data_IF_809717582072
#
_entry.id   IF_809717582072
#
_cell.length_a   1.000
_cell.length_b   1.000
_cell.length_c   1.000
_cell.angle_alpha   90.00
_cell.angle_beta   90.00
_cell.angle_gamma   90.00
#
_symmetry.space_group_name_H-M   'P 1'
#
loop_
_entity.id
_entity.type
_entity.pdbx_description
1 polymer ?
#
# COMPACT_ATOMS: atom_id res chain seq x y z
N UNK A 1 -2.79 -4.23 12.88
CA UNK A 1 -2.45 -3.51 12.27
C UNK A 1 -1.51 -3.12 10.59
N UNK A 2 -1.46 -4.50 10.24
CA UNK A 2 -1.04 -4.45 9.42
C UNK A 2 -1.70 -4.04 7.82
N UNK A 3 -3.47 -4.06 8.03
CA UNK A 3 -4.10 -3.37 7.61
C UNK A 3 -4.01 -1.94 7.66
N UNK A 4 -3.75 -1.32 8.45
CA UNK A 4 -3.75 -0.04 9.07
C UNK A 4 -2.77 0.43 8.22
N UNK A 5 -1.53 -0.02 8.11
CA UNK A 5 -0.05 0.37 7.69
C UNK A 5 -0.48 0.25 6.68
N UNK A 6 -0.76 -0.97 5.86
CA UNK A 6 -1.29 -1.08 4.58
C UNK A 6 -1.90 0.28 3.48
N UNK A 7 -3.67 0.63 4.52
CA UNK A 7 -3.93 0.81 3.32
C UNK A 7 -4.23 2.79 3.85
N UNK A 8 -3.16 2.71 4.88
CA UNK A 8 -2.68 4.20 5.05
C UNK A 8 -1.40 4.45 4.24
N UNK A 9 -0.28 3.58 3.91
CA UNK A 9 0.54 3.94 2.48
C UNK A 9 -0.15 3.94 1.39
N UNK A 10 -1.11 3.20 1.25
CA UNK A 10 -2.07 3.60 -0.18
C UNK A 10 -2.68 4.61 0.08
N UNK A 11 -3.31 5.54 0.89
CA UNK A 11 -3.47 6.58 0.89
C UNK A 11 -2.86 7.75 1.00
N UNK A 12 -1.43 7.92 1.47
CA UNK A 12 -0.50 8.57 1.60
C UNK A 12 0.24 8.65 0.04
N UNK A 13 0.38 7.49 -0.36
CA UNK A 13 0.88 7.48 -2.03
C UNK A 13 0.07 8.00 -2.76
N UNK A 14 -1.21 8.08 -2.90
CA UNK A 14 -2.63 8.68 -3.40
C UNK A 14 -2.38 10.40 -3.45
N UNK A 15 -2.21 10.61 -2.08
CA UNK A 15 -2.32 11.78 -1.65
C UNK A 15 -1.18 12.53 -1.94
N UNK A 16 -0.01 12.20 -1.31
CA UNK A 16 1.40 13.36 -1.62
C UNK A 16 2.09 12.95 -2.41
N UNK A 17 2.08 11.72 -3.03
CA UNK A 17 3.37 11.35 -3.84
C UNK A 17 2.18 11.62 -5.54
N UNK A 18 1.34 10.88 -5.73
CA UNK A 18 0.25 10.90 -7.14
C UNK A 18 0.49 12.18 -7.28
N UNK A 19 -0.09 13.15 -6.56
CA UNK A 19 -0.47 14.47 -6.89
C UNK A 19 0.83 15.22 -6.79
N UNK A 20 1.27 16.19 -5.78
CA UNK A 20 2.11 17.13 -5.28
C UNK A 20 3.74 16.68 -5.99
N UNK A 21 4.19 15.44 -5.57
CA UNK A 21 5.32 14.80 -5.82
C UNK A 21 5.37 14.98 -7.48
N UNK A 22 4.11 14.06 -8.14
CA UNK A 22 4.79 14.09 -9.39
C UNK A 22 4.53 15.37 -9.99
N UNK A 23 3.83 16.48 -9.75
CA UNK A 23 3.77 17.71 -10.36
C UNK A 23 4.87 18.99 -10.02
N UNK A 24 4.95 19.16 -8.68
CA UNK A 24 5.67 20.36 -8.14
C UNK A 24 7.15 19.37 -7.97
N UNK A 25 7.68 18.55 -8.20
CA UNK A 25 9.23 17.69 -7.91
C UNK A 25 9.42 17.19 -9.13
N UNK A 26 8.70 16.41 -9.82
CA UNK A 26 8.99 16.14 -11.05
C UNK A 26 8.70 16.46 -12.57
N UNK A 27 7.81 17.49 -12.08
CA UNK A 27 7.43 18.46 -13.27
C UNK A 27 5.92 17.42 -14.20
N UNK A 28 5.50 16.47 -14.12
CA UNK A 28 4.34 15.70 -14.99
C UNK A 28 3.50 17.22 -14.82
N UNK A 29 2.74 16.74 -16.03
CA UNK A 29 1.04 17.54 -16.01
C UNK A 29 0.12 17.16 -15.28
N UNK A 30 -0.69 17.78 -14.97
CA UNK A 30 -2.01 17.19 -14.12
C UNK A 30 -3.08 15.84 -14.88
N UNK A 31 -2.97 16.23 -16.44
CA UNK A 31 -2.93 15.04 -16.88
C UNK A 31 -2.41 13.37 -17.28
N UNK A 32 -1.02 13.40 -17.09
CA UNK A 32 0.08 12.46 -16.95
C UNK A 32 -0.44 11.88 -15.52
N UNK A 33 -0.37 12.80 -14.34
CA UNK A 33 -0.32 12.34 -13.26
C UNK A 33 -1.95 12.11 -12.56
N UNK A 34 -3.07 12.53 -13.40
CA UNK A 34 -4.52 11.34 -13.32
C UNK A 34 -4.42 9.98 -14.35
N UNK A 35 -3.35 9.96 -15.41
CA UNK A 35 -3.35 8.65 -15.92
C UNK A 35 -2.72 7.69 -14.87
N UNK A 36 -1.73 7.98 -14.18
CA UNK A 36 -0.66 7.25 -13.38
C UNK A 36 -1.70 6.65 -12.26
N UNK A 37 -2.34 7.67 -11.61
CA UNK A 37 -3.21 7.64 -10.49
C UNK A 37 -4.45 6.03 -11.45
N UNK A 38 -4.98 6.56 -12.04
CA UNK A 38 -6.19 5.34 -13.53
C UNK A 38 -5.47 4.27 -13.27
N UNK A 39 -3.86 3.97 -13.64
CA UNK A 39 -3.65 2.88 -13.98
C UNK A 39 -3.10 1.57 -12.45
N UNK A 40 -2.82 2.84 -11.40
CA UNK A 40 -2.82 2.22 -10.10
C UNK A 40 -4.24 1.31 -9.97
N UNK A 41 -5.55 2.82 -9.75
CA UNK A 41 -6.62 1.74 -9.60
C UNK A 41 -6.69 0.56 -10.36
N UNK A 42 -6.58 0.49 -12.00
CA UNK A 42 -6.87 -0.49 -12.86
C UNK A 42 -5.82 -1.88 -12.41
N UNK A 43 -4.52 -1.95 -11.68
CA UNK A 43 -3.56 -2.48 -10.85
C UNK A 43 -4.48 -3.47 -10.02
N UNK A 44 -5.39 -2.72 -9.37
CA UNK A 44 -6.11 -3.31 -8.22
C UNK A 44 -7.39 -3.84 -8.42
N UNK A 45 -8.28 -3.40 -9.24
CA UNK A 45 -9.15 -4.30 -10.26
C UNK A 45 -8.78 -5.42 -10.79
N UNK A 46 -7.43 -5.55 -11.23
CA UNK A 46 -7.12 -6.80 -11.65
C UNK A 46 -6.19 -7.47 -10.75
N UNK A 47 -5.62 -7.15 -10.07
CA UNK A 47 -5.00 -7.80 -8.55
C UNK A 47 -6.06 -8.19 -7.91
N UNK A 48 -6.94 -7.74 -7.71
CA UNK A 48 -8.18 -8.65 -6.79
C UNK A 48 -8.25 -9.98 -7.28
N UNK A 49 -8.86 -10.38 -8.44
CA UNK A 49 -9.34 -11.61 -9.13
C UNK A 49 -8.02 -12.61 -9.09
N UNK A 50 -6.58 -11.76 -9.59
CA UNK A 50 -5.86 -13.00 -10.09
C UNK A 50 -5.00 -12.65 -7.90
N UNK A 51 -4.92 -12.20 -6.94
CA UNK A 51 -4.34 -12.88 -6.18
C UNK A 51 -5.13 -13.36 -5.42
N UNK A 52 -6.34 -13.54 -5.24
CA UNK A 52 -7.88 -14.06 -4.98
C UNK A 52 -7.37 -15.14 -5.53
N UNK A 53 -7.62 -15.79 -7.34
CA UNK A 53 -6.88 -16.83 -7.61
C UNK A 53 -6.18 -17.87 -6.82
N UNK A 54 -4.78 -17.04 -7.61
CA UNK A 54 -3.70 -17.42 -6.80
C UNK A 54 -3.25 -18.17 -5.17
N UNK A 55 -4.29 -17.58 -4.37
CA UNK A 55 -4.32 -17.47 -2.84
C UNK A 55 -5.58 -18.56 -2.95
N UNK A 56 -5.97 -19.25 -3.36
CA UNK A 56 -7.38 -20.21 -3.49
C UNK A 56 -7.04 -21.47 -4.07
N UNK A 57 -6.55 -21.01 -5.44
CA UNK A 57 -6.23 -22.13 -6.10
C UNK A 57 -4.50 -22.93 -6.15
N UNK A 58 -3.82 -21.70 -6.17
CA UNK A 58 -2.25 -22.16 -6.33
C UNK A 58 -1.75 -22.43 -5.39
N UNK A 59 -1.46 -21.25 -4.23
CA UNK A 59 -0.93 -21.42 -3.16
C UNK A 59 -1.71 -22.09 -1.86
N UNK A 60 -3.21 -21.81 -1.93
CA UNK A 60 -3.78 -22.45 -0.80
C UNK A 60 -3.85 -21.91 0.18
N UNK A 61 -2.51 -20.59 0.03
CA UNK A 61 -2.40 -19.80 1.83
C UNK A 61 -3.12 -18.08 1.47
N UNK A 62 -3.24 -18.07 2.43
CA UNK A 62 -4.05 -16.31 2.44
C UNK A 62 -2.66 -15.67 3.06
N UNK A 63 -1.97 -16.34 3.75
CA UNK A 63 -1.11 -15.26 4.24
C UNK A 63 0.19 -15.35 3.46
N UNK A 64 0.81 -16.35 2.66
CA UNK A 64 1.60 -15.87 1.68
C UNK A 64 1.45 -15.23 0.35
N UNK A 65 0.36 -15.25 -0.04
CA UNK A 65 -0.34 -13.83 -0.56
C UNK A 65 -0.05 -12.60 -0.21
N UNK A 66 -0.51 -11.81 0.92
CA UNK A 66 -0.76 -10.86 1.37
C UNK A 66 1.23 -10.58 2.15
N UNK A 67 1.39 -11.44 2.76
CA UNK A 67 3.17 -11.07 2.72
C UNK A 67 3.46 -10.91 1.04
N UNK A 68 3.92 -11.21 0.00
CA UNK A 68 4.08 -11.34 -1.37
C UNK A 68 3.20 -9.88 -2.11
N UNK A 69 2.24 -9.58 -0.87
CA UNK A 69 1.61 -8.33 -1.36
C UNK A 69 2.41 -6.91 -1.15
N UNK A 70 2.53 -7.27 0.46
CA UNK A 70 3.14 -6.01 1.38
C UNK A 70 4.63 -5.63 0.47
N UNK A 71 5.62 -6.99 0.50
CA UNK A 71 6.82 -7.19 0.33
C UNK A 71 6.91 -6.02 -1.17
N UNK A 72 5.85 -6.29 -1.76
CA UNK A 72 5.69 -6.13 -3.55
C UNK A 72 6.06 -4.36 -3.24
N UNK A 73 4.67 -4.22 -2.49
CA UNK A 73 4.46 -2.44 -2.26
C UNK A 73 5.29 -1.90 -1.63
N UNK A 74 6.21 -2.42 -0.76
CA UNK A 74 7.76 -1.98 0.18
C UNK A 74 8.74 -2.14 -1.33
N UNK A 75 8.89 -2.60 -1.77
CA UNK A 75 9.94 -2.89 -3.04
C UNK A 75 9.58 -1.87 -4.06
N UNK A 76 8.48 -1.42 -4.90
CA UNK A 76 7.57 -0.28 -5.10
C UNK A 76 7.83 0.76 -4.46
N UNK A 77 7.99 1.27 -3.14
CA UNK A 77 8.27 2.09 -2.66
C UNK A 77 9.64 2.94 -2.45
N UNK A 78 10.59 1.50 -2.28
CA UNK A 78 11.91 1.94 -2.27
C UNK A 78 12.36 2.44 -3.50
N UNK A 79 12.21 1.77 -4.47
CA UNK A 79 12.33 2.20 -6.43
C UNK A 79 11.86 3.14 -6.59
N UNK A 80 10.86 3.71 -6.13
CA UNK A 80 10.51 5.08 -6.08
C UNK A 80 11.23 6.29 -5.63
N UNK A 81 11.61 5.71 -4.31
CA UNK A 81 12.48 6.38 -3.69
C UNK A 81 14.15 6.75 -4.61
N UNK A 82 14.50 6.17 -5.37
CA UNK A 82 15.64 5.88 -5.89
C UNK A 82 15.35 6.42 -7.51
N UNK A 83 14.28 7.09 -7.84
CA UNK A 83 14.34 7.41 -9.04
C UNK A 83 14.48 8.61 -9.51
N UNK A 84 15.60 8.82 -10.17
CA UNK A 84 15.65 10.13 -10.72
C UNK A 84 14.75 10.70 -11.08
N UNK A 85 14.72 12.85 -10.97
CA UNK A 85 13.96 13.04 -11.62
C UNK A 85 14.16 13.08 -13.13
N UNK A 86 12.97 12.91 -14.23
CA UNK A 86 12.86 12.72 -15.79
C UNK A 86 12.93 11.24 -15.90
N UNK A 87 12.33 10.35 -15.28
CA UNK A 87 12.45 9.12 -15.86
C UNK A 87 11.43 9.26 -16.99
N UNK A 88 11.44 7.96 -17.58
CA UNK A 88 10.38 7.81 -18.60
C UNK A 88 8.84 7.20 -18.07
N UNK A 89 8.04 7.62 -18.47
CA UNK A 89 6.76 8.06 -17.84
C UNK A 89 5.97 6.51 -18.43
N UNK A 90 6.45 5.67 -18.82
CA UNK A 90 6.02 4.34 -18.97
C UNK A 90 6.78 3.19 -17.79
N UNK A 91 7.82 3.71 -17.33
CA UNK A 91 8.27 2.94 -15.92
C UNK A 91 7.38 3.74 -14.98
N UNK A 92 7.08 4.96 -14.52
CA UNK A 92 6.10 4.98 -13.44
C UNK A 92 4.92 4.42 -13.86
N UNK A 93 4.23 4.25 -14.87
CA UNK A 93 2.83 3.72 -15.52
C UNK A 93 3.31 2.01 -15.03
N UNK A 94 3.75 1.42 -15.24
CA UNK A 94 4.16 -0.25 -14.88
C UNK A 94 4.19 -0.25 -13.53
N UNK A 95 5.17 0.89 -12.52
CA UNK A 95 5.10 1.34 -11.03
C UNK A 95 4.15 1.15 -10.55
N UNK A 96 3.38 2.16 -10.83
CA UNK A 96 1.84 2.69 -10.51
C UNK A 96 0.97 1.62 -10.72
N UNK A 97 0.94 0.74 -11.88
CA UNK A 97 0.00 -0.24 -11.53
C UNK A 97 0.17 -1.26 -10.84
N UNK A 98 1.70 -1.63 -11.05
CA UNK A 98 2.27 -2.86 -10.00
C UNK A 98 1.84 -2.63 -8.30
N UNK A 99 1.93 -0.93 -8.52
CA UNK A 99 1.48 -1.00 -7.12
C UNK A 99 0.02 -1.41 -6.39
N UNK A 100 -0.38 -0.56 -7.21
CA UNK A 100 -1.85 -1.35 -7.19
C UNK A 100 -2.52 -3.06 -6.94
N UNK A 101 -2.06 -3.13 -8.01
CA UNK A 101 -1.79 -5.17 -7.93
C UNK A 101 -1.28 -5.40 -7.13
N UNK A 102 -0.32 -5.43 -6.03
CA UNK A 102 -0.25 -5.51 -4.88
C UNK A 102 -0.48 -5.34 -3.85
N UNK A 103 -1.46 -4.01 -4.04
CA UNK A 103 -2.32 -3.63 -3.11
C UNK A 103 -3.57 -4.20 -2.80
N UNK A 104 -3.91 -4.80 -3.87
CA UNK A 104 -5.29 -5.82 -3.54
C UNK A 104 -5.13 -7.04 -3.28
N UNK A 105 -3.72 -7.87 -2.34
CA UNK A 105 -3.73 -8.53 -1.27
C UNK A 105 -4.18 -8.38 -0.37
N UNK A 106 -4.23 -7.16 -0.18
CA UNK A 106 -4.91 -6.71 1.06
C UNK A 106 -6.48 -7.04 1.56
N UNK A 107 -7.17 -7.50 0.17
CA UNK A 107 -8.09 -8.04 0.21
C UNK A 107 -8.05 -9.27 1.05
N UNK A 108 -7.63 -9.84 0.83
CA UNK A 108 -7.24 -11.03 1.17
C UNK A 108 -6.97 -11.31 2.57
N UNK A 109 -6.55 -9.95 3.29
CA UNK A 109 -6.87 -10.11 4.83
C UNK A 109 -8.31 -10.25 5.75
N UNK A 110 -9.41 -10.52 4.91
CA UNK A 110 -10.38 -10.46 5.30
C UNK A 110 -11.08 -11.85 5.07
N UNK A 111 -11.08 -12.26 4.00
CA UNK A 111 -11.06 -14.09 4.40
C UNK A 111 -10.02 -14.53 5.33
N UNK A 112 -8.70 -14.11 5.26
CA UNK A 112 -7.94 -14.91 6.30
C UNK A 112 -8.16 -14.58 7.33
N UNK A 113 -8.68 -13.75 8.59
CA UNK A 113 -8.85 -13.49 9.47
C UNK A 113 -10.38 -13.82 10.13
N UNK A 114 -11.16 -14.09 9.45
CA UNK A 114 -12.77 -14.81 8.82
C UNK A 114 -12.10 -16.23 9.07
N UNK A 115 -11.54 -16.81 8.60
CA UNK A 115 -11.02 -18.06 8.67
C UNK A 115 -10.14 -18.49 9.93
N UNK A 116 -9.79 -18.11 10.47
CA UNK A 116 -8.37 -17.59 11.84
C UNK A 116 -10.13 -17.61 13.44
N UNK A 117 -11.38 -17.28 12.95
CA UNK A 117 -12.08 -16.53 14.36
C UNK A 117 -13.40 -18.13 14.48
N UNK A 118 -14.16 -18.22 15.33
CA UNK A 118 -15.45 -18.85 15.25
C UNK A 118 -16.24 -17.85 14.67
N UNK A 119 -17.17 -18.58 13.99
CA UNK A 119 -18.05 -18.05 13.07
C UNK A 119 -19.36 -16.81 13.63
N UNK A 120 -19.53 -16.81 14.58
CA UNK A 120 -20.40 -16.34 15.62
C UNK A 120 -19.01 -14.79 15.76
N UNK A 121 -18.00 -14.82 15.47
CA UNK A 121 -17.20 -13.72 15.89
C UNK A 121 -16.58 -13.07 14.71
N UNK A 122 -17.12 -13.92 13.38
CA UNK A 122 -16.20 -13.39 12.13
C UNK A 122 -16.43 -11.93 11.65
N UNK A 123 -18.38 -11.47 11.97
CA UNK A 123 -18.55 -10.20 11.63
C UNK A 123 -17.53 -9.08 12.28
N UNK A 124 -17.86 -9.42 13.54
CA UNK A 124 -17.32 -8.70 14.39
C UNK A 124 -15.18 -8.24 13.97
N UNK A 125 -14.58 -9.18 13.74
CA UNK A 125 -13.42 -9.39 13.20
C UNK A 125 -13.26 -8.60 11.65
N UNK A 126 -14.27 -8.72 10.58
CA UNK A 126 -13.97 -8.27 9.65
C UNK A 126 -14.27 -6.64 9.82
N UNK A 127 -14.93 -6.14 10.99
CA UNK A 127 -15.70 -4.88 11.55
C UNK A 127 -14.63 -3.93 11.45
N UNK A 128 -13.35 -4.95 12.72
CA UNK A 128 -12.35 -4.26 13.35
C UNK A 128 -11.18 -3.97 12.04
N UNK A 129 -11.13 -5.25 11.14
CA UNK A 129 -10.57 -4.88 9.76
C UNK A 129 -10.62 -3.53 9.53
N UNK A 130 -12.01 -3.12 9.01
CA UNK A 130 -12.19 -2.15 8.12
C UNK A 130 -12.15 -1.13 9.44
N UNK A 131 -12.23 -1.08 10.05
CA UNK A 131 -12.00 0.45 11.44
C UNK A 131 -10.53 0.60 10.88
N UNK A 132 -9.63 -0.34 11.28
CA UNK A 132 -8.21 -0.02 10.68
C UNK A 132 -8.07 0.28 9.49
N UNK A 133 -8.90 -0.04 8.77
CA UNK A 133 -8.58 0.73 6.94
C UNK A 133 -9.17 2.06 7.42
N UNK A 134 -9.76 2.50 7.46
CA UNK A 134 -10.71 3.71 7.70
C UNK A 134 -9.83 4.92 8.94
N UNK A 135 -8.78 4.43 9.80
CA UNK A 135 -8.05 4.86 10.82
C UNK A 135 -6.90 4.95 9.66
N UNK A 136 -6.50 4.05 9.34
CA UNK A 136 -4.99 4.21 8.13
C UNK A 136 -4.33 5.35 7.64
N UNK A 137 -5.65 5.61 6.86
CA UNK A 137 -5.47 6.77 6.18
C UNK A 137 -5.27 8.25 6.59
N UNK A 138 -5.85 8.76 8.01
CA UNK A 138 -6.11 9.56 9.05
C UNK A 138 -4.74 9.51 9.50
N UNK A 139 -4.23 8.48 10.16
CA UNK A 139 -3.01 8.60 10.71
C UNK A 139 -1.80 8.60 9.79
N UNK A 140 -1.89 8.06 8.66
CA UNK A 140 -0.85 8.48 8.07
C UNK A 140 -0.75 9.73 7.27
N UNK A 141 -1.90 10.42 6.85
CA UNK A 141 -1.64 11.48 5.89
C UNK A 141 -1.61 13.01 6.96
N UNK A 142 -1.49 12.72 8.25
CA UNK A 142 -1.97 13.67 9.27
C UNK A 142 -0.15 13.48 9.76
N UNK A 143 0.26 11.99 10.17
CA UNK A 143 1.71 11.99 10.95
C UNK A 143 2.37 12.10 9.73
N UNK A 144 2.73 12.14 8.13
CA UNK A 144 3.22 12.62 6.97
C UNK A 144 3.77 13.77 7.05
N UNK A 145 2.23 14.35 7.09
CA UNK A 145 2.01 15.80 6.73
C UNK A 145 3.01 16.48 8.01
N UNK A 146 2.85 16.34 9.43
CA UNK A 146 3.44 16.69 10.29
C UNK A 146 4.56 16.33 10.70
N UNK A 147 5.39 15.25 10.31
CA UNK A 147 6.86 14.96 9.96
C UNK A 147 7.44 15.81 9.08
N UNK A 148 7.11 15.84 7.69
CA UNK A 148 7.23 17.01 6.48
C UNK A 148 7.51 18.23 6.98
N UNK A 149 6.96 18.47 7.83
CA UNK A 149 6.51 20.12 8.26
C UNK A 149 7.72 20.19 9.49
N UNK A 150 7.63 18.96 10.08
CA UNK A 150 8.60 19.12 11.45
C UNK A 150 10.35 19.32 11.10
N UNK A 151 10.28 18.25 9.94
CA UNK A 151 11.70 17.86 9.62
C UNK A 151 12.06 18.97 8.73
N UNK A 152 11.48 19.87 7.74
CA UNK A 152 11.52 20.40 6.86
C UNK A 152 10.69 21.93 6.67
N UNK A 153 10.82 22.71 7.41
CA UNK A 153 9.82 23.98 7.66
C UNK A 153 9.43 24.34 6.87
N UNK A 154 10.81 25.07 5.84
CA UNK A 154 11.38 26.14 4.97
C UNK A 154 10.80 25.44 3.41
N UNK A 155 10.86 23.64 3.69
CA UNK A 155 10.82 22.91 2.47
C UNK A 155 9.73 21.57 2.46
N UNK A 156 8.56 22.05 3.14
CA UNK A 156 7.79 20.49 3.63
C UNK A 156 7.19 20.05 1.64
N UNK A 157 6.97 20.63 1.05
CA UNK A 157 7.00 20.56 -0.01
C UNK A 157 8.18 19.96 -0.98
N UNK A 158 8.95 20.06 -0.25
CA UNK A 158 10.66 19.74 -1.29
C UNK A 158 11.20 18.28 -1.87
N UNK A 159 11.53 17.91 -2.59
CA UNK A 159 11.90 16.54 -2.85
C UNK A 159 12.50 15.12 -1.65
N UNK A 160 13.25 16.06 -0.48
CA UNK A 160 14.14 15.04 0.59
C UNK A 160 12.87 15.11 1.32
N UNK A 161 11.77 16.04 2.17
CA UNK A 161 10.57 16.11 2.98
C UNK A 161 9.64 15.11 2.16
N UNK A 162 9.22 14.69 0.72
CA UNK A 162 8.91 13.85 0.62
C UNK A 162 9.18 12.24 0.72
N UNK A 163 10.80 12.53 0.62
CA UNK A 163 11.89 11.33 0.77
C UNK A 163 11.52 10.75 1.73
N UNK A 164 11.71 11.22 3.11
CA UNK A 164 11.53 11.55 4.39
C UNK A 164 10.23 10.69 4.95
N UNK A 165 9.40 11.37 4.19
CA UNK A 165 7.69 10.30 4.08
C UNK A 165 7.73 9.00 3.76
N UNK A 166 8.05 8.71 2.42
CA UNK A 166 8.04 7.79 1.88
C UNK A 166 9.22 6.60 2.95
N UNK A 167 10.81 6.97 2.95
CA UNK A 167 11.09 6.53 3.81
C UNK A 167 10.67 5.97 5.27
N UNK A 168 9.83 6.57 6.04
CA UNK A 168 9.16 6.19 7.04
C UNK A 168 7.79 5.32 6.49
N UNK A 169 6.94 5.44 5.41
CA UNK A 169 6.07 4.42 5.14
C UNK A 169 7.15 3.05 4.57
N UNK A 170 8.19 3.08 4.27
CA UNK A 170 9.13 1.59 4.48
C UNK A 170 9.17 0.56 5.36
N UNK A 171 9.47 1.73 6.63
CA UNK A 171 9.93 1.13 7.67
C UNK A 171 8.71 0.65 9.06
N UNK A 172 7.50 1.62 8.61
CA UNK A 172 5.66 1.15 9.12
C UNK A 172 5.67 -0.65 7.86
N UNK A 173 5.86 -0.42 6.63
CA UNK A 173 5.86 -1.51 5.58
C UNK A 173 6.29 -3.02 6.44
N UNK A 174 8.05 -2.51 6.22
CA UNK A 174 8.45 -3.68 7.13
C UNK A 174 8.49 -4.34 8.50
N UNK A 175 8.02 -3.24 9.22
CA UNK A 175 7.08 -3.85 10.51
C UNK A 175 6.02 -4.44 10.53
N UNK A 176 5.16 -4.14 9.55
CA UNK A 176 3.46 -4.34 9.08
C UNK A 176 4.03 -5.65 8.30
N UNK A 177 4.76 -6.37 7.68
CA UNK A 177 5.57 -7.48 7.09
C UNK A 177 6.12 -8.62 7.81
N UNK A 178 6.76 -7.86 8.68
CA UNK A 178 7.34 -8.97 9.63
C UNK A 178 6.03 -9.28 11.01
N UNK A 179 5.62 -8.41 11.10
CA UNK A 179 4.26 -8.83 12.15
C UNK A 179 3.45 -9.79 11.55
N UNK A 180 3.09 -9.43 10.11
CA UNK A 180 2.09 -10.42 10.04
C UNK A 180 2.51 -11.99 9.40
N UNK A 181 3.86 -11.69 9.23
CA UNK A 181 5.01 -13.29 9.20
C UNK A 181 4.16 -14.08 10.39
N UNK A 182 4.14 -13.44 11.65
CA UNK A 182 4.34 -14.09 12.47
C UNK A 182 2.58 -14.33 12.95
N UNK A 183 1.72 -14.30 12.12
CA UNK A 183 0.47 -14.59 12.08
C UNK A 183 -0.03 -16.50 11.86
N UNK A 184 -0.80 -16.51 12.89
CA UNK A 184 -1.17 -18.29 12.08
C UNK A 184 -2.26 -17.94 10.77
N UNK A 185 -1.87 -19.64 10.74
CA UNK A 185 -2.58 -19.35 9.33
C UNK A 185 -3.54 -21.00 9.32
N UNK A 186 -4.84 -20.82 9.04
CA UNK A 186 -5.07 -22.56 8.73
C UNK A 186 -5.25 -22.45 7.66
N UNK A 187 -4.78 -24.03 7.24
CA UNK A 187 -4.38 -24.53 5.74
C UNK A 187 -5.91 -24.21 5.19
N UNK A 188 -6.03 -24.24 3.80
CA UNK A 188 -7.11 -24.39 3.26
C UNK A 188 -7.56 -25.64 3.13
N UNK A 189 -8.24 -26.69 3.53
CA UNK A 189 -8.56 -28.11 3.42
C UNK A 189 -9.50 -27.65 2.62
N UNK A 190 -9.76 -28.85 1.83
CA UNK A 190 -11.02 -28.92 0.74
C UNK A 190 -12.08 -29.85 1.60
#
# INVERSE_FOLDING_TARGET
FSTLVRYGVLAAFQALWAGPYLMEVMGYSTLATGNLILLLNFGMILGAPCLGTLSDRLFRTRKGVVIAGLTGILLIIIILTLIPPGIHLAVLALLFFCFGFFNAAGLLMYPHIKEMMPLEMAGVAMTGINFFNMIGPAVFLQGLGSLMQALYPDASRGPEAFNAAFKMCSVCLVTATTLYFFTREKRLDR
#
